data_IF_190597296250
#
_entry.id   IF_190597296250
#
_cell.length_a   1.000
_cell.length_b   1.000
_cell.length_c   1.000
_cell.angle_alpha   90.00
_cell.angle_beta   90.00
_cell.angle_gamma   90.00
#
_symmetry.space_group_name_H-M   'P 1'
#
loop_
_entity.id
_entity.type
_entity.pdbx_description
1 polymer ?
#
# COMPACT_ATOMS: atom_id res chain seq x y z
N UNK A 1 -10.74 15.57 -2.27
CA UNK A 1 -10.23 14.14 -2.43
C UNK A 1 -9.40 13.91 -3.61
N UNK A 2 -8.36 13.38 -2.70
CA UNK A 2 -6.86 13.81 -3.90
C UNK A 2 -7.31 12.35 -5.12
N UNK A 3 -7.50 13.20 -6.60
CA UNK A 3 -7.35 12.68 -8.03
C UNK A 3 -8.77 11.98 -8.01
N UNK A 4 -9.84 12.81 -7.04
CA UNK A 4 -11.15 12.32 -7.33
C UNK A 4 -11.58 10.75 -7.67
N UNK A 5 -10.56 10.02 -6.57
CA UNK A 5 -10.51 8.32 -6.55
C UNK A 5 -10.58 7.95 -4.89
N UNK A 6 -11.24 6.76 -4.70
CA UNK A 6 -11.16 5.84 -3.25
C UNK A 6 -10.33 4.70 -3.54
N UNK A 7 -9.74 4.20 -2.42
CA UNK A 7 -9.96 4.41 -0.94
C UNK A 7 -9.35 6.13 -1.27
N UNK A 8 -9.46 6.65 0.03
CA UNK A 8 -8.34 7.60 0.49
C UNK A 8 -8.14 7.62 2.10
N UNK A 9 -6.75 7.38 2.90
CA UNK A 9 -6.83 7.65 4.08
C UNK A 9 -6.39 9.07 4.35
N UNK A 10 -6.50 9.47 5.59
CA UNK A 10 -6.65 10.92 5.88
C UNK A 10 -5.45 10.68 7.19
N UNK A 11 -4.26 11.11 7.29
CA UNK A 11 -3.51 11.25 8.75
C UNK A 11 -3.09 12.85 9.33
N UNK A 12 -3.55 13.44 10.19
CA UNK A 12 -3.55 14.75 10.64
C UNK A 12 -3.90 15.42 9.65
N UNK A 13 -5.15 15.14 8.82
CA UNK A 13 -5.63 16.82 7.82
C UNK A 13 -4.80 16.68 6.62
N UNK A 14 -3.71 15.59 6.12
CA UNK A 14 -3.37 15.34 5.11
C UNK A 14 -3.77 13.87 4.27
N UNK A 15 -4.69 14.30 3.35
CA UNK A 15 -5.42 13.35 2.47
C UNK A 15 -4.25 12.83 1.49
N UNK A 16 -4.60 10.98 1.52
CA UNK A 16 -3.38 10.76 0.32
C UNK A 16 -4.33 9.27 -0.52
N UNK A 17 -4.54 9.20 -1.76
CA UNK A 17 -5.08 8.27 -2.66
C UNK A 17 -3.82 7.09 -3.25
N UNK A 18 -4.47 6.14 -3.81
CA UNK A 18 -4.03 5.21 -4.26
C UNK A 18 -3.80 3.62 -2.99
N UNK A 19 -4.75 3.12 -3.37
CA UNK A 19 -5.18 1.77 -2.63
C UNK A 19 -3.82 1.12 -1.84
N UNK A 20 -2.39 0.61 -3.04
CA UNK A 20 -1.42 -0.12 -2.37
C UNK A 20 -0.48 0.74 -1.85
N UNK A 21 -0.55 1.73 -2.26
CA UNK A 21 0.37 2.96 -1.15
C UNK A 21 -0.10 3.39 -0.29
N UNK A 22 -1.18 3.09 0.20
CA UNK A 22 -1.85 3.00 1.53
C UNK A 22 -1.77 1.79 2.47
N UNK A 23 -2.14 0.95 2.21
CA UNK A 23 -2.01 -1.08 1.77
C UNK A 23 -0.42 -0.72 2.94
N UNK A 24 0.49 -0.58 1.53
CA UNK A 24 1.71 -1.03 2.10
C UNK A 24 2.08 -0.29 3.44
N UNK A 25 1.95 1.24 3.01
CA UNK A 25 2.40 2.46 4.63
C UNK A 25 1.81 1.61 5.75
N UNK A 26 0.36 1.59 5.92
CA UNK A 26 -0.32 0.63 7.23
C UNK A 26 0.79 -0.58 7.49
N UNK A 27 0.54 -1.33 6.87
CA UNK A 27 1.19 -2.77 6.71
C UNK A 27 2.77 -2.31 7.68
N UNK A 28 3.19 -1.86 6.87
CA UNK A 28 4.94 -1.24 7.79
C UNK A 28 4.96 -1.06 8.88
N UNK A 29 3.63 0.32 9.55
CA UNK A 29 3.56 0.80 10.26
C UNK A 29 3.00 -0.20 11.36
N UNK A 30 2.63 -1.63 11.00
CA UNK A 30 1.87 -2.56 11.66
C UNK A 30 2.74 -3.18 12.29
N UNK A 31 4.06 -3.39 11.32
CA UNK A 31 5.03 -4.61 11.33
C UNK A 31 4.14 -5.80 10.35
N UNK A 32 3.41 -5.72 9.55
CA UNK A 32 3.27 -6.74 8.61
C UNK A 32 3.47 -6.66 6.79
N UNK A 33 4.75 -5.96 7.09
CA UNK A 33 5.77 -5.84 5.88
C UNK A 33 7.02 -7.15 5.56
N UNK A 34 6.67 -8.07 6.67
CA UNK A 34 8.49 -8.22 6.37
C UNK A 34 9.09 -7.85 7.79
N UNK A 35 10.36 -8.65 8.17
CA UNK A 35 11.39 -8.67 9.04
C UNK A 35 12.31 -8.09 8.47
N UNK A 36 12.66 -7.64 7.30
CA UNK A 36 13.45 -7.15 6.85
C UNK A 36 13.23 -6.71 5.39
N UNK A 37 14.05 -5.66 4.84
CA UNK A 37 14.06 -5.53 2.93
C UNK A 37 13.89 -6.71 1.76
N UNK A 38 14.32 -7.69 2.18
CA UNK A 38 14.35 -8.55 1.10
C UNK A 38 12.50 -9.25 1.50
N UNK A 39 12.09 -9.65 2.32
CA UNK A 39 10.92 -10.01 3.35
C UNK A 39 9.90 -8.46 2.64
N UNK A 40 10.12 -7.54 2.80
CA UNK A 40 9.14 -6.33 2.71
C UNK A 40 9.25 -6.38 0.87
N UNK A 41 10.39 -6.48 0.02
CA UNK A 41 10.08 -6.72 -1.30
C UNK A 41 9.14 -7.85 -1.65
N UNK A 42 9.43 -9.09 -1.12
CA UNK A 42 8.29 -10.64 -1.83
C UNK A 42 6.76 -10.30 -1.57
N UNK A 43 6.98 -8.74 -0.41
CA UNK A 43 5.23 -8.54 -0.14
C UNK A 43 4.99 -8.20 -1.56
N UNK A 44 5.57 -6.69 -1.78
CA UNK A 44 5.32 -6.12 -2.52
C UNK A 44 5.80 -6.87 -4.25
N UNK A 45 5.90 -7.95 -4.58
CA UNK A 45 6.46 -8.68 -5.58
C UNK A 45 4.71 -9.25 -5.72
N UNK A 46 4.00 -9.92 -4.14
CA UNK A 46 3.00 -10.57 -4.28
C UNK A 46 1.85 -9.88 -4.88
N UNK A 47 1.80 -8.45 -4.24
CA UNK A 47 1.04 -7.57 -4.45
C UNK A 47 0.76 -6.94 -5.74
N UNK A 48 1.90 -6.10 -6.43
CA UNK A 48 1.80 -5.88 -7.94
C UNK A 48 1.78 -6.56 -8.79
N UNK A 49 2.28 -8.28 -8.28
CA UNK A 49 1.72 -9.38 -9.46
C UNK A 49 0.36 -9.34 -9.59
N UNK A 50 -0.42 -9.66 -8.60
CA UNK A 50 -1.95 -9.58 -8.35
C UNK A 50 -2.52 -8.24 -8.68
N UNK A 51 -2.08 -7.29 -9.25
CA UNK A 51 -2.21 -6.34 -10.08
C UNK A 51 -2.11 -6.52 -11.53
N UNK A 52 -1.03 -6.99 -11.77
CA UNK A 52 -0.65 -7.28 -13.32
C UNK A 52 -1.64 -8.42 -13.70
N UNK A 53 -2.07 -9.03 -13.04
CA UNK A 53 -2.89 -10.17 -13.31
C UNK A 53 -4.44 -9.94 -13.71
N UNK A 54 -4.58 -8.86 -12.77
CA UNK A 54 -5.62 -8.12 -13.53
C UNK A 54 -5.99 -7.67 -14.97
N UNK A 55 -6.97 -8.39 -15.96
CA UNK A 55 -7.02 -8.25 -17.20
C UNK A 55 -7.44 -6.93 -17.24
#
# INVERSE_FOLDING_TARGET
MPYGMLPVLEINGKPIAQSNAVARYLARKYGLAGQDEWESMMCDVLVDTLGDLKL
#
